data_IF_529989119893
#
_entry.id   IF_529989119893
#
_cell.length_a   1.000
_cell.length_b   1.000
_cell.length_c   1.000
_cell.angle_alpha   90.00
_cell.angle_beta   90.00
_cell.angle_gamma   90.00
#
_symmetry.space_group_name_H-M   'P 1'
#
loop_
_entity.id
_entity.type
_entity.pdbx_description
1 polymer ?
#
# COMPACT_ATOMS: atom_id res chain seq x y z
N UNK A 1 -2.65 -15.53 1.69
CA UNK A 1 -3.50 -15.19 1.03
C UNK A 1 -4.92 -14.67 1.78
N UNK A 2 -5.28 -13.51 1.22
CA UNK A 2 -6.14 -12.92 2.28
C UNK A 2 -7.68 -14.02 1.89
N UNK A 3 -8.84 -14.62 2.92
CA UNK A 3 -9.74 -14.72 3.07
C UNK A 3 -10.52 -14.36 1.84
N UNK A 4 -11.37 -14.51 1.23
CA UNK A 4 -12.60 -13.59 0.58
C UNK A 4 -13.97 -14.04 1.08
N UNK A 5 -14.49 -12.80 1.57
CA UNK A 5 -15.61 -12.51 2.79
C UNK A 5 -16.38 -13.83 2.82
N UNK A 6 -16.50 -14.40 3.29
CA UNK A 6 -17.80 -15.96 3.70
C UNK A 6 -19.35 -15.67 3.50
N UNK A 7 -19.74 -14.22 3.22
CA UNK A 7 -20.90 -14.04 2.50
C UNK A 7 -21.07 -14.32 1.32
N UNK A 8 -22.07 -15.15 0.89
CA UNK A 8 -22.16 -15.48 -0.31
C UNK A 8 -22.26 -15.06 -1.38
N UNK A 9 -23.54 -14.09 -0.98
CA UNK A 9 -23.87 -13.14 -2.06
C UNK A 9 -23.20 -12.34 -2.30
N UNK A 10 -21.71 -12.14 -1.48
CA UNK A 10 -21.04 -11.21 -1.93
C UNK A 10 -19.96 -11.65 -2.99
N UNK A 11 -19.68 -13.04 -2.62
CA UNK A 11 -19.27 -13.49 -3.80
C UNK A 11 -19.16 -13.92 -4.69
N UNK A 12 -20.98 -13.84 -5.28
CA UNK A 12 -21.15 -13.60 -6.71
C UNK A 12 -21.13 -12.59 -7.41
N UNK A 13 -20.72 -11.25 -6.73
CA UNK A 13 -20.17 -10.26 -7.46
C UNK A 13 -18.93 -9.67 -7.81
N UNK A 14 -18.20 -10.89 -6.87
CA UNK A 14 -16.46 -10.57 -7.09
C UNK A 14 -15.73 -11.40 -8.37
N UNK A 15 -15.26 -10.87 -9.38
CA UNK A 15 -14.13 -11.27 -10.44
C UNK A 15 -12.71 -11.82 -9.51
N UNK A 16 -12.48 -12.95 -9.74
CA UNK A 16 -11.15 -13.11 -9.42
C UNK A 16 -9.95 -13.61 -10.76
N UNK A 17 -9.15 -12.16 -10.56
CA UNK A 17 -8.11 -12.41 -11.48
C UNK A 17 -6.99 -12.90 -10.89
N UNK A 18 -6.25 -14.25 -10.97
CA UNK A 18 -5.12 -14.69 -11.07
C UNK A 18 -4.19 -13.80 -11.49
N UNK A 19 -2.96 -13.09 -10.96
CA UNK A 19 -2.16 -12.28 -11.98
C UNK A 19 -0.97 -11.91 -10.68
N UNK A 20 -0.12 -11.17 -11.85
CA UNK A 20 1.40 -10.81 -11.15
C UNK A 20 1.33 -9.18 -11.33
N UNK A 21 1.75 -8.30 -10.77
CA UNK A 21 1.22 -6.98 -11.04
C UNK A 21 2.51 -6.88 -11.78
N UNK A 22 4.11 -7.20 -12.10
CA UNK A 22 5.12 -7.50 -12.94
C UNK A 22 4.59 -7.68 -14.23
N UNK A 23 3.66 -8.36 -14.55
CA UNK A 23 2.85 -8.71 -16.15
C UNK A 23 2.08 -7.54 -16.08
N UNK A 24 2.56 -6.45 -17.07
CA UNK A 24 1.85 -5.61 -18.21
C UNK A 24 0.23 -6.15 -18.53
N UNK A 25 0.55 -7.23 -19.67
CA UNK A 25 -0.72 -7.65 -19.85
C UNK A 25 -1.50 -8.18 -19.00
N UNK A 26 -1.19 -9.07 -17.78
CA UNK A 26 -1.85 -9.43 -16.68
C UNK A 26 -2.85 -7.94 -15.82
N UNK A 27 -2.03 -7.51 -16.28
CA UNK A 27 -2.56 -5.64 -15.69
C UNK A 27 -3.65 -5.40 -15.85
N UNK A 28 -2.98 -4.63 -17.43
CA UNK A 28 -3.97 -4.45 -18.35
C UNK A 28 -5.46 -4.86 -18.50
N UNK A 29 -5.61 -6.42 -18.37
CA UNK A 29 -6.54 -7.61 -18.95
C UNK A 29 -7.33 -7.07 -17.54
N UNK A 30 -6.65 -7.35 -16.11
CA UNK A 30 -7.76 -6.90 -14.86
C UNK A 30 -8.35 -5.84 -14.71
N UNK A 31 -7.42 -4.45 -15.13
CA UNK A 31 -8.08 -3.03 -15.33
C UNK A 31 -9.03 -2.77 -15.92
N UNK A 32 -9.43 -3.86 -17.11
CA UNK A 32 -10.35 -3.31 -18.18
C UNK A 32 -11.82 -2.98 -18.29
N UNK A 33 -12.20 -2.05 -18.64
CA UNK A 33 -13.52 -1.49 -18.00
C UNK A 33 -13.92 -1.63 -16.40
N UNK A 34 -12.76 -1.18 -15.71
CA UNK A 34 -12.47 -0.72 -14.69
C UNK A 34 -12.50 0.83 -14.38
N UNK A 35 -13.60 1.52 -13.69
CA UNK A 35 -13.82 2.90 -13.56
C UNK A 35 -13.07 3.35 -12.26
N UNK A 36 -12.40 2.58 -11.54
CA UNK A 36 -12.12 3.35 -10.20
C UNK A 36 -10.72 1.83 -9.85
N UNK A 37 -9.43 2.14 -9.48
CA UNK A 37 -8.60 1.21 -9.17
C UNK A 37 -7.76 1.48 -7.96
N UNK A 38 -7.83 0.22 -7.05
CA UNK A 38 -6.70 0.62 -5.50
C UNK A 38 -5.34 -0.51 -6.09
N UNK A 39 -4.38 0.41 -6.24
CA UNK A 39 -3.22 -0.33 -5.68
C UNK A 39 -2.85 -0.56 -4.97
N UNK A 40 -3.03 -1.99 -4.29
CA UNK A 40 -2.69 -2.07 -3.52
C UNK A 40 -1.41 -3.54 -3.13
N UNK A 41 -1.04 -3.78 -4.36
CA UNK A 41 -0.14 -4.39 -4.46
C UNK A 41 1.30 -4.41 -4.16
N UNK A 42 1.71 -4.40 -3.43
CA UNK A 42 3.52 -4.22 -2.95
C UNK A 42 3.98 -5.33 -2.56
N UNK A 43 5.72 -5.45 -2.12
CA UNK A 43 6.05 -6.32 -1.43
C UNK A 43 6.23 -4.64 -0.36
N UNK A 44 6.11 -5.54 1.06
CA UNK A 44 6.05 -4.63 2.20
C UNK A 44 7.01 -4.89 3.41
N UNK A 45 7.50 -6.01 3.24
CA UNK A 45 8.38 -6.52 4.47
C UNK A 45 9.78 -6.20 4.69
N UNK A 46 10.03 -4.52 5.33
CA UNK A 46 11.34 -3.84 5.28
C UNK A 46 12.58 -4.91 5.32
N UNK A 47 12.43 -6.05 6.32
CA UNK A 47 13.57 -6.55 6.49
C UNK A 47 13.92 -7.59 5.39
N UNK A 48 13.30 -7.98 4.75
CA UNK A 48 13.30 -9.02 3.49
C UNK A 48 13.96 -8.11 2.36
N UNK A 49 13.49 -6.69 2.46
CA UNK A 49 14.41 -5.93 1.28
C UNK A 49 15.73 -5.53 1.52
N UNK A 50 15.89 -6.00 2.40
CA UNK A 50 17.81 -5.91 2.42
C UNK A 50 18.43 -6.61 2.28
N UNK A 51 17.19 -8.68 1.90
CA UNK A 51 18.23 -9.60 1.52
C UNK A 51 17.60 -9.65 -0.45
N UNK A 52 16.50 -9.15 -0.93
CA UNK A 52 16.08 -9.16 -2.00
C UNK A 52 15.73 -7.63 -2.50
N UNK A 53 16.77 -6.56 -2.96
CA UNK A 53 16.11 -5.43 -3.29
C UNK A 53 15.81 -5.60 -4.85
N UNK A 54 16.41 -6.26 -5.46
CA UNK A 54 16.02 -6.55 -6.79
C UNK A 54 14.08 -6.79 -6.83
N UNK A 55 13.83 -7.96 -6.30
CA UNK A 55 12.41 -7.63 -5.55
C UNK A 55 11.43 -6.84 -5.50
N UNK A 56 11.63 -5.64 -4.92
CA UNK A 56 11.17 -5.04 -4.56
C UNK A 56 11.10 -3.76 -5.28
N UNK A 57 12.11 -3.88 -6.55
CA UNK A 57 12.37 -2.87 -7.51
C UNK A 57 11.17 -3.72 -8.40
N UNK A 58 11.27 -4.61 -8.89
CA UNK A 58 10.68 -4.79 -9.80
C UNK A 58 8.81 -4.92 -9.71
N UNK A 59 8.31 -5.65 -8.00
CA UNK A 59 7.22 -5.51 -8.04
C UNK A 59 6.72 -4.02 -7.57
N UNK A 60 7.16 -3.00 -6.93
CA UNK A 60 6.87 -1.94 -6.28
C UNK A 60 7.05 -0.62 -7.14
N UNK A 61 8.67 -0.72 -8.18
CA UNK A 61 8.55 0.09 -9.06
C UNK A 61 7.57 -0.29 -10.35
N UNK A 62 8.11 -1.32 -11.23
CA UNK A 62 7.64 -1.97 -12.54
C UNK A 62 6.37 -1.87 -11.74
N UNK A 63 5.81 -2.99 -11.25
CA UNK A 63 3.96 -3.11 -10.48
C UNK A 63 3.87 -1.98 -10.95
N UNK A 64 3.81 -0.81 -10.21
CA UNK A 64 3.46 0.62 -10.08
C UNK A 64 3.12 1.16 -11.60
N UNK A 65 4.38 1.04 -12.41
CA UNK A 65 4.72 1.58 -13.90
C UNK A 65 3.50 0.65 -14.47
N UNK A 66 3.29 -0.64 -14.27
CA UNK A 66 2.10 -1.39 -15.05
C UNK A 66 1.30 -1.13 -14.73
N UNK A 67 0.71 -0.59 -13.98
CA UNK A 67 -0.92 -0.09 -13.54
C UNK A 67 -1.20 1.74 -13.39
N UNK A 68 0.03 1.88 -13.84
CA UNK A 68 0.03 3.28 -14.21
C UNK A 68 -0.49 3.82 -16.00
N UNK A 69 0.42 2.53 -16.56
CA UNK A 69 0.49 3.05 -18.45
C UNK A 69 -0.99 2.43 -18.23
N UNK A 70 -1.61 1.14 -17.66
CA UNK A 70 -2.94 0.32 -17.83
C UNK A 70 -3.87 1.45 -17.54
N UNK A 71 -3.88 2.51 -16.88
CA UNK A 71 -4.88 3.37 -15.82
C UNK A 71 -4.84 4.32 -17.23
N UNK A 72 -3.76 4.75 -17.71
CA UNK A 72 -3.76 6.03 -18.82
C UNK A 72 -4.05 5.24 -20.06
N UNK A 73 -3.96 4.04 -20.56
CA UNK A 73 -4.51 3.53 -21.48
C UNK A 73 -5.98 3.11 -21.64
N UNK A 74 -6.31 3.14 -20.62
CA UNK A 74 -7.84 2.23 -20.49
C UNK A 74 -8.92 3.41 -20.16
N UNK A 75 -7.97 5.03 -20.07
CA UNK A 75 -8.91 5.91 -19.58
C UNK A 75 -9.99 6.00 -18.15
N UNK A 76 -8.54 5.01 -16.90
CA UNK A 76 -9.48 4.87 -15.80
C UNK A 76 -9.79 6.37 -14.72
N UNK A 77 -10.92 6.42 -14.01
CA UNK A 77 -11.56 7.69 -13.76
C UNK A 77 -11.05 8.25 -12.53
N UNK A 78 -10.64 6.99 -11.75
CA UNK A 78 -10.15 7.17 -10.93
C UNK A 78 -9.17 6.04 -10.23
N UNK A 79 -7.64 6.40 -9.71
CA UNK A 79 -6.29 5.42 -9.60
C UNK A 79 -6.27 5.69 -7.78
N UNK A 80 -6.32 4.96 -6.61
CA UNK A 80 -5.68 5.09 -5.86
C UNK A 80 -4.53 4.77 -6.25
N UNK A 81 -3.42 5.22 -5.63
CA UNK A 81 -1.96 4.56 -5.27
C UNK A 81 -1.15 4.17 -4.23
N UNK A 82 -1.37 3.24 -3.12
CA UNK A 82 -0.78 3.43 -2.15
C UNK A 82 0.46 3.17 -1.77
N UNK A 83 1.15 4.35 -1.09
CA UNK A 83 2.11 4.88 -0.98
C UNK A 83 2.48 4.63 0.99
N UNK A 84 3.22 5.14 1.41
CA UNK A 84 3.72 4.30 3.29
C UNK A 84 4.38 5.39 3.54
N UNK A 85 3.65 5.74 5.05
CA UNK A 85 4.39 6.50 5.71
C UNK A 85 6.26 6.61 6.08
N UNK A 86 7.02 5.40 5.28
CA UNK A 86 8.06 5.16 5.64
C UNK A 86 9.09 6.03 4.49
N UNK A 87 8.51 6.60 3.48
CA UNK A 87 9.07 7.29 2.75
C UNK A 87 9.51 8.58 3.04
N UNK A 88 8.99 9.15 4.47
CA UNK A 88 9.38 10.23 5.03
C UNK A 88 10.50 10.04 6.31
N UNK A 89 10.93 8.42 6.46
CA UNK A 89 11.87 8.04 7.15
C UNK A 89 11.49 8.88 8.85
N UNK A 90 12.71 8.90 9.53
CA UNK A 90 12.64 9.79 10.94
C UNK A 90 12.27 10.81 10.73
N UNK A 91 10.99 11.03 11.86
CA UNK A 91 10.27 12.22 11.39
C UNK A 91 11.04 13.89 11.99
N UNK A 92 11.25 14.63 11.34
CA UNK A 92 11.77 15.71 11.66
C UNK A 92 11.10 16.78 12.17
N UNK A 93 9.59 16.51 11.88
CA UNK A 93 8.84 17.77 13.09
C UNK A 93 7.44 16.76 12.50
N UNK A 94 6.21 16.90 14.04
CA UNK A 94 5.20 16.22 14.14
C UNK A 94 3.86 17.19 14.64
N UNK A 95 3.02 16.79 14.06
CA UNK A 95 2.55 16.16 13.29
C UNK A 95 3.47 16.13 11.96
N UNK A 96 3.71 14.83 11.00
CA UNK A 96 3.68 14.52 9.93
C UNK A 96 2.81 14.92 8.96
N UNK A 97 2.93 15.76 8.34
CA UNK A 97 1.86 16.14 6.63
C UNK A 97 2.75 15.45 5.32
N UNK A 98 1.81 16.29 4.44
CA UNK A 98 2.36 16.09 2.96
C UNK A 98 3.48 16.54 2.66
N UNK A 99 3.81 17.67 3.47
CA UNK A 99 5.39 18.41 3.21
C UNK A 99 6.14 17.44 3.62
N UNK A 100 6.40 17.15 4.40
CA UNK A 100 7.58 16.45 5.20
C UNK A 100 8.32 15.69 4.00
N UNK A 101 9.83 15.90 4.17
CA UNK A 101 10.79 15.93 3.18
C UNK A 101 10.54 14.18 3.04
N UNK A 102 11.26 13.55 1.63
CA UNK A 102 10.91 12.33 1.75
C UNK A 102 12.24 12.30 2.14
N UNK A 103 12.62 10.37 2.96
CA UNK A 103 13.90 10.37 3.46
C UNK A 103 13.97 8.81 3.36
N UNK A 104 13.89 7.79 2.59
CA UNK A 104 14.21 6.56 2.29
C UNK A 104 15.22 6.16 3.02
N UNK A 105 14.95 5.15 4.30
CA UNK A 105 15.79 4.56 5.13
C UNK A 105 16.08 3.44 5.19
N UNK A 106 15.47 2.88 3.62
CA UNK A 106 15.64 0.92 3.79
C UNK A 106 15.06 1.26 2.10
N UNK A 107 15.51 -0.13 1.38
CA UNK A 107 15.64 -0.35 -0.21
C UNK A 107 13.60 -0.78 0.08
N UNK A 108 12.90 -0.95 0.63
CA UNK A 108 11.47 -0.85 0.41
C UNK A 108 11.00 0.56 0.28
N UNK A 109 11.60 1.49 1.35
CA UNK A 109 10.79 2.57 1.39
C UNK A 109 11.59 3.89 0.28
N UNK A 110 13.02 3.31 -0.20
CA UNK A 110 13.13 3.90 -1.51
C UNK A 110 12.53 3.26 -2.98
N UNK A 111 12.09 2.10 -2.69
CA UNK A 111 11.06 1.64 -3.97
C UNK A 111 9.83 2.34 -3.57
N UNK A 112 9.38 2.82 -2.37
CA UNK A 112 7.97 3.14 -2.51
C UNK A 112 8.04 4.85 -2.84
N UNK A 113 9.13 5.43 -2.64
CA UNK A 113 9.60 6.89 -3.31
C UNK A 113 9.56 7.09 -4.87
N UNK A 114 10.44 5.81 -5.57
CA UNK A 114 10.00 5.77 -6.78
C UNK A 114 8.73 5.66 -6.90
N UNK A 115 8.32 4.41 -6.52
CA UNK A 115 6.59 4.52 -6.83
C UNK A 115 5.84 5.58 -6.97
N UNK A 116 5.77 6.66 -5.83
CA UNK A 116 5.36 7.88 -6.00
C UNK A 116 5.84 8.74 -6.51
N UNK A 117 7.00 9.49 -6.92
CA UNK A 117 7.17 9.73 -8.21
C UNK A 117 7.14 9.24 -9.52
N UNK A 118 6.91 8.08 -9.69
CA UNK A 118 6.60 7.74 -11.04
C UNK A 118 4.74 8.16 -10.77
N UNK A 119 4.18 8.23 -10.13
CA UNK A 119 2.49 8.32 -10.35
C UNK A 119 2.63 9.99 -10.28
N UNK A 120 3.18 10.63 -9.67
CA UNK A 120 3.25 12.18 -10.17
C UNK A 120 3.45 12.15 -11.29
N UNK A 121 5.00 11.74 -11.38
CA UNK A 121 4.87 11.96 -13.40
C UNK A 121 3.98 11.69 -14.25
N UNK A 122 3.01 10.70 -14.25
CA UNK A 122 1.57 10.03 -14.88
C UNK A 122 0.91 11.05 -14.36
N UNK A 123 0.89 11.83 -13.60
CA UNK A 123 -0.60 12.75 -13.13
C UNK A 123 -0.10 14.35 -14.26
N UNK A 124 0.89 14.53 -13.85
CA UNK A 124 1.30 15.75 -14.06
C UNK A 124 1.80 16.03 -15.94
N UNK A 125 2.20 14.74 -16.91
CA UNK A 125 2.52 14.51 -17.78
C UNK A 125 1.28 13.78 -18.86
N UNK A 126 0.59 13.11 -18.43
CA UNK A 126 -0.90 12.31 -18.95
C UNK A 126 -1.84 12.74 -18.57
N UNK A 127 -2.33 13.44 -17.32
CA UNK A 127 -3.55 13.67 -16.76
C UNK A 127 -4.25 12.63 -16.77
N UNK A 128 -3.60 11.80 -15.55
CA UNK A 128 -3.85 10.43 -15.37
C UNK A 128 -4.47 11.03 -13.74
N UNK A 129 -6.10 10.60 -13.37
CA UNK A 129 -6.64 11.10 -11.93
C UNK A 129 -6.24 10.38 -11.21
N UNK A 130 -5.34 10.65 -10.20
CA UNK A 130 -4.66 9.88 -9.10
C UNK A 130 -4.51 10.44 -7.75
N UNK A 131 -4.60 9.39 -6.89
CA UNK A 131 -4.12 10.36 -5.44
C UNK A 131 -2.81 9.12 -5.15
N UNK A 132 -2.30 9.52 -4.57
CA UNK A 132 -1.10 9.10 -3.66
C UNK A 132 -1.51 8.85 -2.27
N UNK A 133 -1.92 7.38 -1.74
CA UNK A 133 -2.14 7.81 -0.40
C UNK A 133 -0.99 6.84 0.49
N UNK A 134 -1.07 7.35 1.41
CA UNK A 134 0.40 7.16 2.64
C UNK A 134 -0.34 6.76 4.04
N UNK A 135 -0.70 5.62 4.15
CA UNK A 135 -1.25 5.84 5.38
C UNK A 135 0.00 5.36 6.55
N UNK A 136 -0.08 5.17 7.84
CA UNK A 136 0.53 4.71 9.10
C UNK A 136 0.17 3.50 9.30
N UNK A 137 0.69 3.25 10.35
CA UNK A 137 0.95 1.41 10.70
C UNK A 137 -0.36 1.05 11.04
N UNK A 138 -1.35 0.90 9.64
CA UNK A 138 -2.33 -0.11 9.95
C UNK A 138 -2.35 -0.96 10.48
N UNK A 139 -3.38 -1.69 11.47
CA UNK A 139 -3.65 -3.02 12.18
C UNK A 139 -4.99 -3.43 12.13
N UNK A 140 -5.16 -4.75 12.66
CA UNK A 140 -6.66 -4.81 12.53
C UNK A 140 -6.49 -6.65 12.20
N UNK A 141 -7.73 -7.03 12.48
CA UNK A 141 -8.13 -8.48 12.20
C UNK A 141 -7.21 -8.78 10.73
N UNK A 142 -6.36 -10.53 10.84
CA UNK A 142 -5.63 -10.90 9.54
C UNK A 142 -4.46 -10.30 9.53
N UNK A 143 -4.03 -9.31 9.96
CA UNK A 143 -2.56 -8.92 10.13
C UNK A 143 -1.52 -9.78 10.55
N UNK A 144 -0.39 -9.72 9.67
CA UNK A 144 0.45 -11.02 9.83
C UNK A 144 0.93 -10.84 11.29
N UNK A 145 1.04 -12.08 11.73
CA UNK A 145 1.57 -12.65 12.97
C UNK A 145 3.24 -11.96 13.80
N UNK A 146 3.73 -11.83 12.96
CA UNK A 146 4.98 -10.71 12.71
C UNK A 146 4.87 -9.33 13.09
N UNK A 147 3.98 -8.78 12.75
CA UNK A 147 3.62 -7.66 13.35
C UNK A 147 4.02 -6.89 14.58
N UNK A 148 3.82 -5.81 15.20
CA UNK A 148 3.98 -6.06 16.61
C UNK A 148 2.58 -6.33 17.71
N UNK A 149 1.31 -5.88 17.37
CA UNK A 149 0.12 -6.09 18.24
C UNK A 149 -0.13 -7.38 18.06
N UNK A 150 -0.31 -8.20 16.81
CA UNK A 150 -0.15 -9.27 16.80
C UNK A 150 0.70 -10.43 17.49
N UNK A 151 2.13 -10.09 17.17
CA UNK A 151 3.36 -10.39 17.92
C UNK A 151 2.47 -10.36 19.85
N UNK A 152 2.44 -9.29 19.86
CA UNK A 152 1.86 -9.45 21.63
C UNK A 152 0.69 -10.59 22.33
N UNK A 153 -0.39 -10.24 21.76
CA UNK A 153 -1.34 -11.00 21.19
C UNK A 153 -1.19 -12.56 21.45
N UNK A 154 -0.12 -12.84 20.30
CA UNK A 154 -0.10 -14.56 20.11
C UNK A 154 0.83 -15.22 21.28
N UNK A 155 1.53 -14.10 21.92
CA UNK A 155 2.24 -14.63 23.10
C UNK A 155 1.84 -14.27 24.58
N UNK A 156 0.98 -13.45 24.66
CA UNK A 156 -0.12 -13.80 25.75
C UNK A 156 -1.33 -14.61 25.48
N UNK A 157 -1.80 -15.29 24.59
CA UNK A 157 -2.36 -16.15 24.54
C UNK A 157 -1.56 -17.84 24.62
N UNK A 158 -0.35 -17.72 24.38
CA UNK A 158 0.41 -18.80 24.88
C UNK A 158 0.97 -18.60 26.57
N UNK A 159 0.48 -17.97 27.11
CA UNK A 159 0.51 -17.85 28.53
C UNK A 159 1.86 -17.10 28.93
N UNK A 160 2.54 -16.45 28.04
CA UNK A 160 3.84 -16.07 28.28
C UNK A 160 3.73 -14.87 29.34
N UNK A 161 4.58 -14.89 30.36
CA UNK A 161 4.52 -13.92 31.61
C UNK A 161 5.71 -12.75 31.21
N UNK A 162 6.09 -13.12 30.51
CA UNK A 162 7.33 -12.45 29.40
C UNK A 162 7.16 -12.32 27.99
N UNK A 163 7.07 -10.67 27.59
CA UNK A 163 6.68 -10.58 25.91
C UNK A 163 8.22 -10.52 25.48
N UNK A 164 8.53 -10.69 24.28
CA UNK A 164 9.41 -10.24 23.53
C UNK A 164 9.41 -9.69 22.00
N UNK A 165 9.62 -8.23 22.69
CA UNK A 165 9.48 -7.66 20.88
C UNK A 165 11.01 -6.72 20.91
N UNK A 166 11.48 -6.31 19.28
CA UNK A 166 11.88 -6.11 19.03
C UNK A 166 12.24 -4.36 19.76
N UNK A 167 13.11 -3.69 19.22
CA UNK A 167 13.56 -2.25 19.81
C UNK A 167 12.54 -1.71 20.18
N UNK A 168 11.93 -1.29 21.26
CA UNK A 168 10.56 -0.24 22.38
C UNK A 168 10.80 1.33 22.09
N UNK A 169 12.16 1.79 21.42
CA UNK A 169 12.27 3.29 21.15
C UNK A 169 11.21 3.81 20.09
N UNK A 170 11.20 3.10 19.16
CA UNK A 170 10.25 3.67 18.02
C UNK A 170 9.09 4.05 18.25
N UNK A 171 8.40 5.20 18.03
CA UNK A 171 6.94 5.27 17.88
C UNK A 171 6.57 5.28 16.71
N UNK A 172 5.33 5.05 17.17
CA UNK A 172 4.26 4.62 15.56
C UNK A 172 2.99 5.07 15.76
N UNK A 173 2.40 5.52 14.49
CA UNK A 173 0.95 6.24 14.79
C UNK A 173 0.58 4.93 14.51
N UNK A 174 -0.46 4.54 15.08
CA UNK A 174 -1.57 3.25 14.77
C UNK A 174 -2.83 3.47 14.47
N UNK A 175 -3.32 3.12 12.99
CA UNK A 175 -4.79 3.14 12.53
C UNK A 175 -5.67 2.02 12.11
N UNK A 176 -6.67 1.96 12.94
CA UNK A 176 -7.30 0.95 12.76
C UNK A 176 -7.95 0.41 11.44
N UNK A 177 -8.06 -0.68 10.83
CA UNK A 177 -7.70 -1.16 8.78
C UNK A 177 -9.03 -0.84 8.46
N UNK A 178 -10.32 -0.80 9.83
CA UNK A 178 -11.66 -0.36 8.54
C UNK A 178 -11.57 1.27 8.55
N UNK A 179 -10.89 2.59 9.48
CA UNK A 179 -10.59 4.10 9.19
C UNK A 179 -9.83 3.86 7.73
N UNK A 180 -8.72 3.06 7.96
CA UNK A 180 -8.18 2.78 6.93
C UNK A 180 -8.47 2.81 5.33
N UNK A 181 -9.37 1.72 5.45
CA UNK A 181 -10.42 1.68 4.19
C UNK A 181 -11.36 2.17 4.01
N UNK A 182 -11.95 3.22 4.69
CA UNK A 182 -12.76 4.55 4.85
C UNK A 182 -12.30 5.42 4.06
N UNK A 183 -10.73 6.13 4.80
CA UNK A 183 -10.31 6.91 3.85
C UNK A 183 -9.90 6.83 2.84
N UNK A 184 -9.64 5.41 1.89
CA UNK A 184 -9.09 5.09 0.90
C UNK A 184 -10.48 5.27 0.37
N UNK A 185 -11.55 5.40 0.43
CA UNK A 185 -13.02 5.40 -0.04
C UNK A 185 -13.19 7.10 -0.23
N UNK A 186 -12.90 8.15 1.17
CA UNK A 186 -13.25 8.96 1.28
C UNK A 186 -12.23 10.09 0.24
N UNK A 187 -11.02 9.33 -0.01
CA UNK A 187 -10.23 10.02 -1.27
C UNK A 187 -10.68 9.93 -2.59
N UNK A 188 -10.89 8.29 -2.74
CA UNK A 188 -11.56 7.94 -4.19
C UNK A 188 -12.78 8.47 -4.58
N UNK A 189 -13.44 8.92 -3.67
CA UNK A 189 -15.12 10.00 -3.75
C UNK A 189 -14.84 11.65 -3.53
N UNK A 190 -13.42 12.16 -3.69
CA UNK A 190 -13.18 13.53 -3.53
C UNK A 190 -12.10 14.14 -4.56
N UNK A 191 -13.07 14.41 -5.78
CA UNK A 191 -12.30 15.19 -6.64
C UNK A 191 -10.95 16.36 -6.41
N UNK A 192 -10.97 17.35 -5.21
CA UNK A 192 -9.64 17.60 -4.57
C UNK A 192 -8.51 17.45 -4.02
N UNK A 193 -8.71 15.87 -4.15
CA UNK A 193 -7.78 14.79 -3.74
C UNK A 193 -6.76 14.39 -5.20
N UNK A 194 -7.18 14.95 -6.16
CA UNK A 194 -6.06 14.20 -7.23
C UNK A 194 -5.14 14.65 -7.62
N UNK A 195 -3.96 14.60 -7.41
CA UNK A 195 -2.84 15.08 -7.96
C UNK A 195 -1.67 14.87 -6.70
#
# INVERSE_FOLDING_TARGET
MGSIPSRPEIRSEIEIFMGDIRDPNGVRTAMQGQERVFHLAALIAIPFSYHSPDSYVDTNIKGTLNVLQAARDLGTQRLMVTSTSEVYGTAQYVPIDEKHPYQGQSPYSATKIGADRLAESFYRSFDVPLSIVRPFNTYGPRQSARAVIPTIITQLLAGRTEIRLGSLAPTRDFNYVKDTAAGFMAIADCDAAVG
#
